data_IF_682012026963
#
_entry.id   IF_682012026963
#
_cell.length_a   1.000
_cell.length_b   1.000
_cell.length_c   1.000
_cell.angle_alpha   90.00
_cell.angle_beta   90.00
_cell.angle_gamma   90.00
#
_symmetry.space_group_name_H-M   'P 1'
#
loop_
_entity.id
_entity.type
_entity.pdbx_description
1 polymer ?
#
# COMPACT_ATOMS: atom_id res chain seq x y z
N UNK A 1 2.99 21.48 3.72
CA UNK A 1 2.89 21.07 4.78
C UNK A 1 4.16 20.14 4.42
N UNK A 2 5.21 20.58 5.53
CA UNK A 2 6.61 19.70 5.37
C UNK A 2 6.60 18.52 6.20
N UNK A 3 6.74 17.16 5.81
CA UNK A 3 7.24 16.45 6.97
C UNK A 3 7.90 16.85 7.91
N UNK A 4 8.36 16.28 9.20
CA UNK A 4 8.66 17.04 9.79
C UNK A 4 9.14 15.51 11.25
N UNK A 5 10.30 15.57 11.50
CA UNK A 5 10.74 14.10 12.75
C UNK A 5 10.61 14.95 13.82
N UNK A 6 9.18 14.33 14.79
CA UNK A 6 9.07 14.93 15.99
C UNK A 6 9.69 13.51 17.08
N UNK A 7 9.66 14.16 18.31
CA UNK A 7 9.45 13.48 19.52
C UNK A 7 8.07 12.78 19.64
N UNK A 8 8.22 11.27 19.91
CA UNK A 8 7.04 10.52 19.84
C UNK A 8 5.90 11.31 20.89
N UNK A 9 6.37 11.12 21.81
CA UNK A 9 5.91 11.65 23.30
C UNK A 9 5.12 12.97 23.60
N UNK A 10 5.80 13.74 22.33
CA UNK A 10 4.57 15.06 22.01
C UNK A 10 3.71 15.23 21.23
N UNK A 11 3.56 13.79 20.13
CA UNK A 11 2.35 13.73 19.23
C UNK A 11 1.75 13.16 19.36
N UNK A 12 2.10 11.78 20.19
CA UNK A 12 1.05 10.47 20.23
C UNK A 12 0.70 10.36 21.79
N UNK A 13 -0.79 9.67 21.78
CA UNK A 13 -1.36 10.04 23.19
C UNK A 13 -0.69 8.47 23.86
N UNK A 14 -0.62 8.03 25.27
CA UNK A 14 -0.43 7.32 26.44
C UNK A 14 0.07 5.80 25.40
N UNK A 15 -1.23 5.32 25.24
CA UNK A 15 -1.55 3.82 24.06
C UNK A 15 -0.84 4.19 23.10
N UNK A 16 -0.19 4.58 22.70
CA UNK A 16 0.94 4.69 21.22
C UNK A 16 2.12 4.89 21.77
N UNK A 17 2.80 5.29 22.94
CA UNK A 17 3.74 5.22 23.31
C UNK A 17 3.97 4.00 24.17
N UNK A 18 3.32 3.19 24.52
CA UNK A 18 3.20 2.13 25.11
C UNK A 18 3.52 1.08 24.22
N UNK A 19 2.32 1.28 22.97
CA UNK A 19 2.82 0.45 21.93
C UNK A 19 4.41 0.53 21.30
N UNK A 20 4.78 1.72 21.22
CA UNK A 20 6.09 1.74 20.30
C UNK A 20 7.73 1.65 21.19
N UNK A 21 7.10 1.66 22.60
CA UNK A 21 8.23 1.02 24.13
C UNK A 21 8.25 -0.40 23.89
N UNK A 22 6.73 -0.91 23.73
CA UNK A 22 6.74 -2.63 23.63
C UNK A 22 7.79 -3.06 22.39
N UNK A 23 7.57 -2.42 20.90
CA UNK A 23 8.08 -2.96 19.89
C UNK A 23 9.75 -2.38 20.17
N UNK A 24 10.41 -1.19 20.52
CA UNK A 24 11.69 -1.17 20.93
C UNK A 24 12.30 -2.33 21.33
N UNK A 25 11.26 -2.76 22.59
CA UNK A 25 11.95 -3.88 23.33
C UNK A 25 11.63 -5.14 22.62
N UNK A 26 11.13 -5.54 21.80
CA UNK A 26 10.62 -6.33 21.47
C UNK A 26 12.53 -7.31 20.83
N UNK A 27 11.83 -8.81 21.11
CA UNK A 27 13.39 -9.19 20.98
C UNK A 27 13.68 -9.48 19.06
N UNK A 28 12.55 -9.69 18.50
CA UNK A 28 12.83 -9.95 17.01
C UNK A 28 11.84 -9.34 16.62
N UNK A 29 11.81 -9.52 14.83
CA UNK A 29 10.63 -8.75 13.91
C UNK A 29 9.33 -9.36 13.78
N UNK A 30 9.33 -10.55 14.38
CA UNK A 30 8.01 -11.02 14.29
C UNK A 30 7.28 -10.50 15.31
N UNK A 31 7.92 -10.58 16.73
CA UNK A 31 7.07 -10.57 17.97
C UNK A 31 6.81 -8.31 17.50
N UNK A 32 7.75 -7.75 17.46
CA UNK A 32 7.21 -6.23 16.73
C UNK A 32 6.43 -6.11 15.62
N UNK A 33 6.47 -6.74 14.99
CA UNK A 33 4.87 -7.45 13.95
C UNK A 33 3.72 -7.66 14.99
N UNK A 34 3.72 -8.94 15.44
CA UNK A 34 2.70 -8.57 16.74
C UNK A 34 1.74 -8.03 17.63
N UNK A 35 3.23 -7.10 17.80
CA UNK A 35 2.82 -6.07 19.19
C UNK A 35 2.07 -5.13 18.14
N UNK A 36 2.58 -4.48 16.98
CA UNK A 36 1.48 -3.87 16.19
C UNK A 36 0.26 -3.93 15.89
N UNK A 37 0.20 -5.10 15.32
CA UNK A 37 -1.46 -6.09 14.76
C UNK A 37 -2.00 -5.90 16.19
N UNK A 38 -1.77 -6.55 17.18
CA UNK A 38 -2.62 -6.51 18.53
C UNK A 38 -2.58 -4.95 18.24
N UNK A 39 -2.33 -3.76 18.26
CA UNK A 39 -2.59 -2.75 18.77
C UNK A 39 -3.74 -1.76 17.81
N UNK A 40 -3.52 -2.33 16.87
CA UNK A 40 -3.60 -1.68 15.39
C UNK A 40 -5.37 -2.29 14.69
N UNK A 41 -4.77 -3.59 15.43
CA UNK A 41 -6.62 -4.78 14.40
C UNK A 41 -7.23 -4.12 15.10
N UNK A 42 -7.82 -3.86 17.02
CA UNK A 42 -9.01 -3.66 17.07
C UNK A 42 -9.84 -2.09 16.86
N UNK A 43 -8.22 -1.20 16.82
CA UNK A 43 -9.00 0.29 16.25
C UNK A 43 -9.39 0.52 14.74
N UNK A 44 -8.60 -0.70 13.32
CA UNK A 44 -8.74 -0.40 11.93
C UNK A 44 -9.93 -1.06 12.28
N UNK A 45 -10.23 -2.43 12.65
CA UNK A 45 -11.62 -3.07 12.33
C UNK A 45 -12.97 -2.63 12.18
N UNK A 46 -13.29 -1.34 13.28
CA UNK A 46 -14.21 -0.69 13.21
C UNK A 46 -15.13 -0.13 12.13
N UNK A 47 -13.62 0.65 11.44
CA UNK A 47 -13.49 1.34 10.13
C UNK A 47 -13.82 1.11 8.91
N UNK A 48 -12.76 0.04 8.95
CA UNK A 48 -12.95 -0.81 7.72
C UNK A 48 -14.25 -0.84 7.26
N UNK A 49 -14.72 -0.62 5.91
CA UNK A 49 -15.71 -1.07 5.26
C UNK A 49 -15.98 -2.55 5.48
N UNK A 50 -17.22 -3.20 5.56
CA UNK A 50 -17.45 -4.43 5.72
C UNK A 50 -17.13 -5.18 4.20
N UNK A 51 -16.22 -5.36 3.57
CA UNK A 51 -16.30 -6.07 2.44
C UNK A 51 -15.83 -7.68 2.96
N UNK A 52 -16.45 -8.51 2.64
CA UNK A 52 -17.33 -10.32 2.43
C UNK A 52 -15.93 -10.29 1.83
N UNK A 53 -14.94 -10.74 2.68
CA UNK A 53 -13.15 -11.64 2.76
C UNK A 53 -12.99 -12.88 3.26
N UNK A 54 -13.55 -13.56 2.17
CA UNK A 54 -13.10 -14.89 2.42
C UNK A 54 -11.98 -15.83 2.72
N UNK A 55 -10.87 -14.56 2.51
CA UNK A 55 -9.02 -15.16 2.77
C UNK A 55 -8.92 -14.23 3.65
N UNK A 56 -7.67 -14.10 4.08
CA UNK A 56 -6.74 -13.59 5.63
C UNK A 56 -6.64 -12.69 4.63
N UNK A 57 -6.96 -11.01 4.61
CA UNK A 57 -6.21 -9.47 4.27
C UNK A 57 -4.88 -9.77 4.07
N UNK A 58 -4.60 -10.20 2.72
CA UNK A 58 -2.76 -10.04 2.13
C UNK A 58 -2.53 -8.22 2.87
N UNK A 59 -1.27 -7.89 2.49
CA UNK A 59 -1.02 -6.92 2.98
C UNK A 59 -1.52 -5.97 1.26
N UNK A 60 -1.73 -6.12 0.45
CA UNK A 60 -2.40 -5.49 -0.61
C UNK A 60 -4.00 -5.19 -0.39
N UNK A 61 -4.46 -6.30 0.12
CA UNK A 61 -6.31 -5.81 0.71
C UNK A 61 -6.19 -4.95 1.77
N UNK A 62 -5.37 -5.09 2.49
CA UNK A 62 -5.00 -3.92 3.22
C UNK A 62 -4.64 -2.78 2.77
N UNK A 63 -4.34 -2.19 1.53
CA UNK A 63 -3.81 -1.11 1.29
C UNK A 63 -5.00 -0.52 0.57
N UNK A 64 -5.53 -1.52 -0.49
CA UNK A 64 -6.60 -1.50 -1.54
C UNK A 64 -7.59 -1.12 -0.36
N UNK A 65 -8.14 -1.24 0.75
CA UNK A 65 -9.60 -1.41 1.18
C UNK A 65 -9.33 0.46 2.45
N UNK A 66 -7.19 0.72 2.92
CA UNK A 66 -7.66 1.98 2.75
C UNK A 66 -7.92 2.80 1.85
N UNK A 67 -7.18 2.72 0.78
CA UNK A 67 -7.91 3.53 -0.42
C UNK A 67 -8.93 3.60 -0.78
N UNK A 68 -10.16 2.27 -0.08
CA UNK A 68 -11.22 2.65 -0.78
C UNK A 68 -12.32 3.15 0.54
N UNK A 69 -11.43 2.94 1.71
CA UNK A 69 -11.85 3.90 2.34
C UNK A 69 -11.72 5.36 2.79
N UNK A 70 -10.53 5.77 2.74
CA UNK A 70 -9.92 6.83 2.00
C UNK A 70 -11.25 7.50 1.04
N UNK A 71 -11.28 7.22 -0.20
CA UNK A 71 -12.19 7.35 -1.00
C UNK A 71 -13.91 7.87 -0.70
N UNK A 72 -14.18 6.86 -0.04
CA UNK A 72 -15.56 6.76 0.40
C UNK A 72 -15.61 7.52 1.53
N UNK A 73 -14.69 7.95 2.28
CA UNK A 73 -14.37 9.36 3.08
C UNK A 73 -14.56 10.55 2.53
N UNK A 74 -13.58 10.86 1.21
CA UNK A 74 -13.83 11.64 0.50
C UNK A 74 -15.16 11.79 -0.17
N UNK A 75 -15.74 11.14 -0.27
CA UNK A 75 -17.02 10.94 -1.17
C UNK A 75 -18.34 11.29 -0.30
N UNK A 76 -18.20 10.95 0.85
CA UNK A 76 -19.31 10.93 2.05
C UNK A 76 -19.51 12.70 2.83
N UNK A 77 -18.29 12.96 2.34
CA UNK A 77 -18.23 14.69 2.92
C UNK A 77 -19.73 15.30 2.19
N UNK A 78 -20.94 15.57 3.05
CA UNK A 78 -22.19 16.53 2.45
C UNK A 78 -22.55 16.15 1.26
N UNK A 79 -24.08 16.23 1.06
CA UNK A 79 -24.85 16.06 0.23
C UNK A 79 -24.55 17.61 -0.75
N UNK A 80 -24.32 17.71 -1.79
CA UNK A 80 -24.09 18.31 -2.90
C UNK A 80 -22.96 18.76 -3.01
N UNK A 81 -21.68 18.36 -3.22
CA UNK A 81 -20.47 18.84 -3.68
C UNK A 81 -20.31 17.84 -5.11
N UNK A 82 -19.69 18.73 -6.03
CA UNK A 82 -19.90 18.13 -7.55
C UNK A 82 -18.19 17.12 -7.41
N UNK A 83 -18.14 16.33 -8.29
CA UNK A 83 -17.12 15.40 -8.53
C UNK A 83 -15.91 16.51 -8.45
N UNK A 84 -15.42 17.69 -8.55
CA UNK A 84 -13.85 18.55 -8.90
C UNK A 84 -14.00 18.66 -6.93
N UNK A 85 -15.42 18.96 -6.36
CA UNK A 85 -14.96 19.58 -4.92
C UNK A 85 -14.57 17.93 -4.15
N UNK A 86 -15.08 16.72 -4.66
CA UNK A 86 -14.39 15.63 -3.93
C UNK A 86 -13.00 15.15 -4.52
N UNK A 87 -12.47 15.78 -5.36
CA UNK A 87 -10.98 15.50 -6.06
C UNK A 87 -10.29 16.68 -5.45
N UNK A 88 -11.00 17.77 -4.89
CA UNK A 88 -9.76 19.57 -4.75
C UNK A 88 -9.43 18.56 -2.88
N UNK A 89 -10.88 18.09 -2.63
CA UNK A 89 -10.73 17.72 -1.10
C UNK A 89 -9.94 16.23 -0.67
N UNK A 90 -9.78 15.61 -1.78
CA UNK A 90 -8.84 14.23 -1.33
C UNK A 90 -7.47 14.79 -1.88
N UNK A 91 -7.27 15.72 -2.59
CA UNK A 91 -5.94 16.19 -3.05
C UNK A 91 -5.63 17.32 -1.72
N UNK A 92 -6.44 18.26 -1.07
CA UNK A 92 -6.06 18.74 -0.09
C UNK A 92 -5.53 18.29 1.51
N UNK A 93 -6.39 16.90 1.31
CA UNK A 93 -5.93 15.99 2.96
C UNK A 93 -4.59 15.07 2.10
N UNK A 94 -4.34 14.99 1.37
CA UNK A 94 -3.84 13.01 0.98
C UNK A 94 -2.15 13.79 -0.05
N UNK A 95 -2.27 15.13 -0.62
CA UNK A 95 -1.53 15.78 -1.35
C UNK A 95 -1.68 14.95 -2.71
N UNK A 96 -2.27 13.90 -2.77
CA UNK A 96 -2.47 13.51 -4.23
C UNK A 96 -4.03 13.32 -4.82
N UNK A 97 -4.41 13.64 -5.70
CA UNK A 97 -5.60 13.69 -6.62
C UNK A 97 -5.92 11.81 -7.04
N UNK A 98 -7.59 11.96 -6.81
CA UNK A 98 -8.05 10.91 -6.69
C UNK A 98 -7.20 9.90 -7.41
N UNK A 99 -6.94 10.70 -8.97
CA UNK A 99 -7.11 9.87 -9.94
C UNK A 99 -5.19 8.95 -9.87
N UNK A 100 -4.50 9.70 -9.09
CA UNK A 100 -2.94 9.37 -9.06
C UNK A 100 -3.44 8.10 -7.57
N UNK A 101 -4.37 8.49 -6.63
CA UNK A 101 -4.24 6.94 -5.65
C UNK A 101 -4.51 6.19 -6.58
N UNK A 102 -5.75 5.62 -7.55
CA UNK A 102 -6.19 4.98 -7.80
C UNK A 102 -5.21 4.10 -8.92
N UNK A 103 -4.46 5.10 -9.34
CA UNK A 103 -3.17 4.87 -9.73
C UNK A 103 -2.15 3.86 -9.20
N UNK A 104 -1.72 4.93 -8.27
CA UNK A 104 -1.01 3.96 -7.22
C UNK A 104 -1.07 2.30 -6.76
N UNK A 105 -2.67 2.49 -6.36
CA UNK A 105 -3.46 1.42 -5.92
C UNK A 105 -3.10 0.17 -6.82
N UNK A 106 -3.49 0.66 -8.21
CA UNK A 106 -3.46 -0.12 -9.64
C UNK A 106 -2.39 -0.98 -9.42
N UNK A 107 -1.30 0.00 -9.53
CA UNK A 107 -0.21 -0.58 -9.55
C UNK A 107 0.77 -1.45 -8.50
N UNK A 108 0.85 -1.21 -7.04
CA UNK A 108 0.36 -1.48 -6.25
C UNK A 108 0.32 -3.16 -6.06
N UNK A 109 -1.12 -3.13 -6.42
CA UNK A 109 -1.59 -4.46 -6.92
C UNK A 109 -1.41 -5.11 -7.90
N UNK A 110 -0.43 -4.08 -9.00
CA UNK A 110 -0.21 -4.96 -10.18
C UNK A 110 1.59 -5.33 -9.41
N UNK A 111 2.14 -4.69 -9.23
CA UNK A 111 3.86 -5.39 -8.29
C UNK A 111 3.34 -6.68 -7.74
N UNK A 112 2.16 -6.50 -6.51
CA UNK A 112 2.02 -7.27 -5.64
C UNK A 112 1.54 -8.90 -6.34
N UNK A 113 0.76 -8.51 -7.60
CA UNK A 113 0.65 -9.88 -8.31
C UNK A 113 1.46 -10.41 -9.08
N UNK A 114 2.42 -9.77 -9.78
CA UNK A 114 3.12 -9.74 -10.57
C UNK A 114 4.87 -10.41 -9.66
N UNK A 115 5.08 -9.90 -8.43
CA UNK A 115 6.35 -10.73 -8.00
C UNK A 115 5.43 -12.12 -7.30
N UNK A 116 4.09 -11.91 -6.83
CA UNK A 116 3.93 -13.17 -6.42
C UNK A 116 3.67 -14.32 -7.81
N UNK A 117 3.68 -14.41 -8.67
CA UNK A 117 3.56 -15.23 -9.42
C UNK A 117 5.09 -15.04 -10.32
N UNK A 118 6.31 -14.77 -9.52
CA UNK A 118 7.62 -14.39 -10.42
C UNK A 118 7.01 -14.37 -11.71
N UNK A 119 6.47 -13.33 -11.94
CA UNK A 119 6.29 -12.79 -13.56
C UNK A 119 7.13 -11.90 -13.83
N UNK A 120 8.09 -11.30 -13.14
CA UNK A 120 8.89 -10.60 -13.43
C UNK A 120 10.37 -10.93 -13.40
N UNK A 121 10.77 -12.12 -12.68
CA UNK A 121 11.72 -12.86 -12.83
C UNK A 121 11.84 -14.21 -13.85
N UNK A 122 11.24 -14.39 -14.70
CA UNK A 122 10.81 -15.35 -15.91
C UNK A 122 9.72 -15.96 -16.62
N UNK A 123 8.64 -14.83 -16.69
CA UNK A 123 7.46 -14.81 -17.77
C UNK A 123 7.93 -13.40 -18.37
N UNK A 124 7.55 -14.12 -19.40
CA UNK A 124 7.64 -12.84 -20.77
C UNK A 124 6.50 -11.49 -20.37
N UNK A 125 7.18 -10.33 -20.37
CA UNK A 125 6.82 -8.89 -19.93
C UNK A 125 5.19 -8.74 -20.56
N UNK A 126 4.93 -9.40 -22.00
CA UNK A 126 3.85 -9.68 -22.28
C UNK A 126 2.91 -10.08 -21.54
N UNK A 127 2.86 -11.23 -21.04
CA UNK A 127 2.20 -12.15 -20.57
C UNK A 127 1.51 -11.58 -19.01
N UNK A 128 2.33 -10.93 -18.46
CA UNK A 128 2.56 -9.96 -17.09
C UNK A 128 2.00 -8.98 -17.41
N UNK A 129 1.96 -8.21 -18.61
CA UNK A 129 0.88 -6.80 -18.76
C UNK A 129 -0.54 -7.48 -19.33
N UNK A 130 -0.92 -8.34 -20.16
CA UNK A 130 -2.01 -9.13 -20.24
C UNK A 130 -2.75 -9.73 -18.85
N UNK A 131 -1.97 -10.48 -17.98
CA UNK A 131 -2.40 -11.35 -16.53
C UNK A 131 -2.71 -9.93 -15.98
N UNK A 132 -2.12 -8.60 -15.86
CA UNK A 132 -2.62 -7.60 -15.46
C UNK A 132 -3.53 -6.54 -15.78
N UNK A 133 -3.98 -7.16 -16.60
CA UNK A 133 -5.07 -6.07 -17.58
C UNK A 133 -4.66 -4.93 -18.70
N UNK A 134 -3.84 -4.49 -18.49
CA UNK A 134 -2.97 -3.84 -20.09
C UNK A 134 -2.94 -4.58 -21.39
N UNK A 135 -3.29 -3.29 -22.32
CA UNK A 135 -3.52 -3.81 -23.57
C UNK A 135 -2.06 -4.56 -24.21
N UNK A 136 -1.28 -3.63 -23.97
CA UNK A 136 0.06 -4.25 -24.64
C UNK A 136 1.08 -4.12 -23.59
N UNK A 137 2.41 -4.27 -23.67
CA UNK A 137 3.77 -4.40 -22.77
C UNK A 137 4.24 -2.63 -22.83
N UNK A 138 3.94 -2.20 -23.60
CA UNK A 138 4.39 -1.17 -23.70
C UNK A 138 3.67 0.32 -22.82
N UNK A 139 2.43 -0.16 -22.89
CA UNK A 139 1.33 0.65 -22.09
C UNK A 139 1.81 -0.04 -20.55
N UNK A 140 2.30 -1.02 -20.21
CA UNK A 140 2.60 -1.71 -19.08
C UNK A 140 3.95 -0.85 -18.33
N UNK A 141 5.11 -0.68 -19.37
CA UNK A 141 6.11 -0.75 -19.26
C UNK A 141 6.03 0.96 -18.68
N UNK A 142 5.38 2.03 -19.19
CA UNK A 142 4.98 3.53 -19.46
C UNK A 142 4.43 3.41 -17.58
N UNK A 143 3.58 2.51 -17.21
CA UNK A 143 2.52 2.66 -15.94
C UNK A 143 3.57 2.65 -14.80
N UNK A 144 4.69 0.99 -14.92
CA UNK A 144 5.44 1.05 -14.29
C UNK A 144 6.42 2.27 -13.92
N UNK A 145 6.90 2.69 -15.01
CA UNK A 145 8.18 3.70 -14.83
C UNK A 145 7.70 5.35 -14.45
N UNK A 146 6.00 5.54 -14.87
CA UNK A 146 5.44 6.44 -14.00
C UNK A 146 5.43 6.59 -12.58
N UNK A 147 5.02 5.46 -11.94
CA UNK A 147 4.71 5.30 -10.78
C UNK A 147 6.03 4.87 -9.79
N UNK A 148 7.20 4.32 -10.62
CA UNK A 148 8.36 3.76 -9.45
C UNK A 148 9.43 4.49 -9.94
N UNK A 149 9.72 5.46 -11.17
CA UNK A 149 10.53 5.81 -11.48
C UNK A 149 11.59 4.95 -12.42
N UNK A 150 11.25 3.51 -12.53
CA UNK A 150 12.20 2.73 -13.21
C UNK A 150 10.74 1.61 -14.45
N UNK A 151 11.70 1.10 -14.97
CA UNK A 151 11.36 0.18 -16.06
C UNK A 151 10.99 -1.12 -14.88
N UNK A 152 9.93 -1.98 -15.57
CA UNK A 152 9.44 -3.12 -15.05
C UNK A 152 11.03 -4.20 -14.77
N UNK A 153 11.51 -4.22 -15.34
CA UNK A 153 13.50 -4.81 -15.34
C UNK A 153 14.17 -4.19 -14.09
N UNK A 154 14.16 -2.96 -14.41
CA UNK A 154 14.92 -2.50 -13.51
C UNK A 154 14.41 -2.29 -11.88
N UNK A 155 12.80 -2.57 -11.51
CA UNK A 155 12.20 -2.29 -10.71
C UNK A 155 12.58 -3.73 -9.99
N UNK A 156 12.49 -5.00 -11.13
CA UNK A 156 12.89 -6.53 -10.56
C UNK A 156 14.11 -6.42 -9.66
N UNK A 157 15.17 -5.78 -10.48
CA UNK A 157 16.49 -6.44 -9.75
C UNK A 157 16.75 -5.11 -8.14
N UNK A 158 15.90 -4.07 -8.50
CA UNK A 158 16.26 -3.67 -7.87
C UNK A 158 15.20 -3.80 -5.99
N UNK A 159 14.72 -4.56 -6.80
CA UNK A 159 13.42 -5.27 -5.47
C UNK A 159 14.57 -6.53 -5.23
N UNK A 160 14.96 -7.23 -5.76
CA UNK A 160 15.98 -8.34 -5.33
C UNK A 160 17.48 -7.92 -4.39
N UNK A 161 17.81 -6.67 -4.95
CA UNK A 161 19.17 -6.24 -4.65
C UNK A 161 19.40 -4.74 -3.64
N UNK A 162 18.24 -4.17 -4.14
CA UNK A 162 18.60 -2.68 -3.06
C UNK A 162 17.30 -3.12 -1.70
N UNK A 163 17.91 -2.47 -0.69
CA UNK A 163 17.31 -2.50 0.51
C UNK A 163 16.33 -1.55 0.47
N UNK A 164 16.13 -0.43 0.20
CA UNK A 164 15.10 0.15 0.00
C UNK A 164 13.54 -0.24 -0.76
N UNK A 165 13.62 -1.74 -1.53
CA UNK A 165 12.58 -1.96 -1.77
C UNK A 165 12.65 -3.35 -1.33
N UNK A 166 12.75 -3.60 0.20
CA UNK A 166 12.53 -4.89 1.06
C UNK A 166 11.22 -4.97 1.43
N UNK A 167 9.95 -3.83 1.22
CA UNK A 167 8.54 -4.05 1.53
C UNK A 167 8.12 -5.18 0.55
N UNK A 168 8.76 -5.48 -0.83
CA UNK A 168 8.38 -6.15 -1.78
C UNK A 168 8.95 -7.84 -1.72
N UNK A 169 10.00 -7.63 -1.09
CA UNK A 169 10.63 -8.97 -0.63
C UNK A 169 10.40 -9.68 0.81
N UNK A 170 9.87 -9.27 1.64
CA UNK A 170 8.92 -9.50 2.66
C UNK A 170 7.38 -10.10 2.46
N UNK A 171 7.05 -9.25 1.65
CA UNK A 171 5.45 -9.84 0.82
C UNK A 171 5.79 -11.13 0.11
N UNK A 172 6.89 -11.77 -0.14
CA UNK A 172 7.65 -12.80 -0.76
C UNK A 172 7.44 -13.97 0.29
N UNK A 173 8.41 -13.71 1.24
CA UNK A 173 8.89 -14.81 2.44
C UNK A 173 7.58 -14.55 3.00
N UNK A 174 6.79 -13.94 3.20
CA UNK A 174 5.26 -14.61 3.58
C UNK A 174 4.42 -15.44 2.94
N UNK A 175 4.47 -15.05 1.98
CA UNK A 175 3.26 -15.92 0.44
C UNK A 175 4.40 -17.54 0.72
N UNK A 176 5.79 -18.05 1.41
CA UNK A 176 6.13 -19.33 1.29
C UNK A 176 5.89 -20.06 2.44
N UNK A 177 5.22 -19.44 3.63
CA UNK A 177 5.28 -19.65 4.69
C UNK A 177 3.42 -20.53 4.32
#
# INVERSE_FOLDING_TARGET
>A
MLDQARNLQTVLGKDWQQMAIAVLRASDDLARIQIIEAFLMPRWAPVRAPLSVTVPPDGLSLFNDWVDAVALRASTSTPGHSTRQRERRTKGQLGLPMRALRGLVRMESMLTRGHASNAFGGQSLVDVAHTMGFSDQAHFSREVKRFSGLSPTELQWAIETQESYWPYRLRQALKAR
#
